data_IF_108240860573
#
_entry.id   IF_108240860573
#
_cell.length_a   1.000
_cell.length_b   1.000
_cell.length_c   1.000
_cell.angle_alpha   90.00
_cell.angle_beta   90.00
_cell.angle_gamma   90.00
#
_symmetry.space_group_name_H-M   'P 1'
#
loop_
_entity.id
_entity.type
_entity.pdbx_description
1 polymer ?
#
# COMPACT_ATOMS: atom_id res chain seq x y z
N UNK A 1 0.23 -0.77 19.58
CA UNK A 1 1.69 -1.67 18.79
C UNK A 1 1.39 -2.22 17.49
N UNK A 2 2.03 -1.87 15.84
CA UNK A 2 1.90 -1.77 15.04
C UNK A 2 2.19 -3.32 14.55
N UNK A 3 1.06 -3.99 13.92
CA UNK A 3 1.17 -5.11 12.94
C UNK A 3 1.39 -4.41 11.53
N UNK A 4 2.64 -4.58 10.88
CA UNK A 4 3.02 -4.37 9.56
C UNK A 4 2.44 -5.38 8.36
N UNK A 5 1.76 -5.38 7.44
CA UNK A 5 1.00 -6.06 6.46
C UNK A 5 1.51 -5.99 4.94
N UNK A 6 2.50 -6.67 4.70
CA UNK A 6 2.89 -6.39 3.67
C UNK A 6 2.34 -7.83 2.16
N UNK A 7 1.44 -7.39 1.37
CA UNK A 7 1.49 -8.17 0.16
C UNK A 7 2.45 -8.15 -0.81
N UNK A 8 2.27 -9.82 -1.46
CA UNK A 8 3.57 -10.13 -1.97
C UNK A 8 3.02 -11.27 -2.92
N UNK A 9 4.05 -10.70 -4.05
CA UNK A 9 3.61 -12.08 -5.47
C UNK A 9 4.79 -11.48 -5.93
N UNK A 10 5.74 -12.87 -6.32
CA UNK A 10 6.95 -12.47 -7.16
C UNK A 10 7.68 -11.81 -6.71
N UNK A 11 8.30 -11.15 -5.37
CA UNK A 11 8.92 -9.89 -5.10
C UNK A 11 10.76 -9.84 -4.52
N UNK A 12 11.27 -11.17 -4.88
CA UNK A 12 12.00 -11.51 -4.33
C UNK A 12 13.40 -10.23 -4.65
N UNK A 13 13.56 -9.25 -5.15
CA UNK A 13 14.30 -8.04 -5.57
C UNK A 13 14.17 -7.29 -4.78
N UNK A 14 12.49 -6.75 -4.12
CA UNK A 14 12.32 -6.11 -2.93
C UNK A 14 12.30 -6.30 -2.01
N UNK A 15 11.50 -8.07 -1.41
CA UNK A 15 11.42 -8.08 0.20
C UNK A 15 13.03 -7.81 1.01
N UNK A 16 13.95 -8.54 0.78
CA UNK A 16 14.82 -8.25 1.47
C UNK A 16 15.58 -6.79 1.94
N UNK A 17 15.44 -6.19 0.69
CA UNK A 17 15.63 -4.64 1.22
C UNK A 17 14.26 -4.24 1.69
N UNK A 18 12.97 -4.47 1.95
CA UNK A 18 12.37 -3.54 2.29
C UNK A 18 12.30 -4.27 4.57
N UNK A 19 12.47 -5.44 4.01
CA UNK A 19 12.37 -5.97 5.34
C UNK A 19 13.67 -5.41 5.96
N UNK A 20 15.13 -4.97 5.90
CA UNK A 20 15.93 -4.77 6.37
C UNK A 20 15.82 -3.04 6.11
N UNK A 21 15.24 -2.44 5.40
CA UNK A 21 15.03 -1.06 5.72
C UNK A 21 13.75 -0.57 6.48
N UNK A 22 13.21 -1.79 7.34
CA UNK A 22 11.69 -1.77 8.33
C UNK A 22 12.45 -1.90 9.69
N UNK A 23 13.62 -3.00 9.73
CA UNK A 23 14.55 -2.76 10.47
C UNK A 23 15.36 -1.90 11.13
N UNK A 24 16.20 -1.30 10.26
CA UNK A 24 16.52 -0.21 10.64
C UNK A 24 15.94 1.48 10.84
N UNK A 25 14.50 1.30 10.35
CA UNK A 25 14.07 2.94 10.34
C UNK A 25 13.05 2.38 11.29
N UNK A 26 13.17 1.49 12.15
CA UNK A 26 11.72 1.31 13.32
C UNK A 26 12.34 1.12 14.69
N UNK A 27 12.08 1.97 15.57
CA UNK A 27 11.53 1.77 17.07
C UNK A 27 11.31 0.29 17.23
N UNK A 28 12.20 0.02 17.53
CA UNK A 28 11.91 -2.22 17.88
C UNK A 28 10.85 -1.81 19.14
N UNK A 29 10.60 -1.03 19.58
CA UNK A 29 9.38 -1.29 21.01
C UNK A 29 7.97 -1.02 20.06
N UNK A 30 7.68 -0.31 19.16
CA UNK A 30 6.55 -0.40 19.37
C UNK A 30 5.82 -0.81 17.30
N UNK A 31 6.67 -1.86 16.83
CA UNK A 31 6.58 -2.58 15.86
C UNK A 31 6.37 -3.94 17.09
N UNK A 32 5.34 -4.81 16.74
CA UNK A 32 4.49 -5.83 16.94
C UNK A 32 5.03 -6.85 16.52
N UNK A 33 4.68 -6.80 14.98
CA UNK A 33 5.26 -7.92 14.39
C UNK A 33 5.27 -7.65 12.71
N UNK A 34 5.82 -8.51 11.97
CA UNK A 34 5.57 -7.88 10.35
C UNK A 34 5.07 -9.36 9.57
N UNK A 35 3.93 -9.15 9.02
CA UNK A 35 3.35 -10.13 8.26
C UNK A 35 3.82 -10.34 6.81
N UNK A 36 4.18 -11.16 6.27
CA UNK A 36 4.59 -10.87 4.61
C UNK A 36 3.35 -12.15 4.30
N UNK A 37 2.04 -11.54 3.33
CA UNK A 37 1.25 -12.42 3.00
C UNK A 37 1.66 -12.62 1.61
N UNK A 38 1.60 -13.70 1.10
CA UNK A 38 2.16 -14.42 -0.26
C UNK A 38 0.95 -15.21 -0.74
N UNK A 39 0.77 -14.44 -2.14
CA UNK A 39 -0.12 -14.27 -3.09
C UNK A 39 0.15 -15.73 -4.12
N UNK A 40 0.80 -16.51 -4.08
CA UNK A 40 1.58 -17.81 -4.84
C UNK A 40 2.77 -17.63 -5.62
N UNK A 41 3.84 -17.02 -4.99
CA UNK A 41 4.89 -17.01 -5.50
C UNK A 41 5.56 -17.77 -6.20
N UNK A 42 6.43 -17.91 -7.07
CA UNK A 42 7.03 -18.96 -7.86
C UNK A 42 8.70 -18.77 -8.08
N UNK A 43 9.01 -17.56 -7.31
CA UNK A 43 10.44 -17.02 -6.98
C UNK A 43 10.24 -17.41 -5.77
N UNK A 44 12.20 -16.67 -5.80
CA UNK A 44 13.02 -16.71 -4.04
C UNK A 44 12.10 -15.86 -3.31
N UNK A 45 11.27 -15.04 -3.46
CA UNK A 45 10.06 -14.52 -2.41
C UNK A 45 10.41 -15.42 -1.18
N UNK A 46 9.39 -16.43 -1.09
CA UNK A 46 9.49 -17.10 0.21
C UNK A 46 10.71 -17.35 1.12
N UNK A 47 11.37 -17.94 0.40
CA UNK A 47 12.53 -18.53 0.46
C UNK A 47 13.63 -16.79 1.76
N UNK A 48 13.08 -16.00 1.21
CA UNK A 48 13.86 -14.93 1.50
C UNK A 48 13.80 -13.97 2.67
N UNK A 49 12.01 -14.36 2.55
CA UNK A 49 11.25 -13.83 4.13
C UNK A 49 12.01 -14.92 5.13
N UNK A 50 11.85 -16.44 5.15
CA UNK A 50 12.23 -16.92 5.75
C UNK A 50 13.77 -17.07 6.56
N UNK A 51 14.86 -17.14 5.35
CA UNK A 51 16.10 -16.66 5.29
C UNK A 51 16.51 -15.32 7.08
N UNK A 52 14.93 -14.06 6.79
CA UNK A 52 15.23 -13.23 7.41
C UNK A 52 14.23 -13.37 8.79
N UNK A 53 13.86 -14.44 8.75
CA UNK A 53 12.64 -14.94 10.15
C UNK A 53 11.91 -14.17 10.05
N UNK A 54 11.59 -13.99 9.19
CA UNK A 54 9.64 -13.32 8.85
C UNK A 54 8.50 -14.07 8.64
N UNK A 55 7.65 -14.02 9.56
CA UNK A 55 6.40 -14.79 9.56
C UNK A 55 5.79 -14.71 8.03
N UNK A 56 5.78 -15.85 7.39
CA UNK A 56 4.91 -15.56 6.28
C UNK A 56 3.50 -16.52 5.99
N UNK A 57 2.33 -15.70 5.67
CA UNK A 57 0.79 -16.26 5.66
C UNK A 57 0.92 -16.97 4.06
N UNK A 58 0.70 -17.82 3.55
CA UNK A 58 -0.02 -17.80 2.48
C UNK A 58 -1.70 -17.79 2.38
N UNK A 59 -1.92 -17.32 0.99
CA UNK A 59 -3.09 -16.27 0.79
C UNK A 59 -3.25 -16.54 -0.62
N UNK A 60 -4.86 -16.51 -0.96
CA UNK A 60 -4.88 -16.28 -2.34
C UNK A 60 -4.53 -14.80 -3.03
N UNK A 61 -4.31 -14.96 -3.78
CA UNK A 61 -3.48 -14.14 -5.22
C UNK A 61 -4.99 -12.81 -5.00
N UNK A 62 -4.42 -11.93 -5.26
CA UNK A 62 -4.70 -10.60 -4.84
C UNK A 62 -4.78 -9.96 -3.76
N UNK A 63 -4.13 -8.03 -3.86
CA UNK A 63 -3.48 -7.34 -2.55
C UNK A 63 -5.12 -7.46 -1.51
N UNK A 64 -6.47 -6.79 -2.17
CA UNK A 64 -7.60 -6.90 -1.02
C UNK A 64 -7.36 -8.41 -0.30
N UNK A 65 -7.41 -9.59 -1.00
CA UNK A 65 -7.98 -10.65 0.15
C UNK A 65 -6.70 -11.03 1.15
N UNK A 66 -4.97 -10.42 0.02
CA UNK A 66 -4.14 -10.74 1.10
C UNK A 66 -3.90 -9.64 2.10
N UNK A 67 -4.09 -8.61 2.23
CA UNK A 67 -3.98 -7.66 3.33
C UNK A 67 -4.98 -7.53 4.45
N UNK A 68 -6.51 -8.31 3.79
CA UNK A 68 -7.56 -8.80 4.51
C UNK A 68 -7.17 -9.86 5.22
N UNK A 69 -6.19 -11.15 4.70
CA UNK A 69 -6.21 -12.46 5.39
C UNK A 69 -4.70 -11.85 6.42
N UNK A 70 -3.78 -10.91 6.26
CA UNK A 70 -2.75 -10.18 6.71
C UNK A 70 -3.31 -9.72 8.28
N UNK A 71 -4.76 -8.78 7.95
CA UNK A 71 -5.21 -8.11 9.37
C UNK A 71 -5.68 -8.81 9.95
N UNK A 72 -6.69 -9.93 9.79
CA UNK A 72 -6.70 -11.16 10.39
C UNK A 72 -6.05 -12.09 10.77
N UNK A 73 -5.05 -11.95 11.01
CA UNK A 73 -3.75 -12.96 11.82
C UNK A 73 -2.94 -11.80 12.81
N UNK A 74 -3.56 -10.17 12.28
CA UNK A 74 -2.10 -9.34 12.83
C UNK A 74 -3.06 -9.22 14.70
N UNK A 75 -1.97 -8.72 15.55
CA UNK A 75 -2.06 -9.36 16.78
C UNK A 75 -1.88 -7.56 17.63
N UNK A 76 -1.39 -6.68 16.78
CA UNK A 76 -1.13 -4.92 16.88
C UNK A 76 -2.34 -4.29 16.81
N UNK A 77 -2.90 -3.29 17.95
CA UNK A 77 -3.27 -2.84 17.79
C UNK A 77 -3.93 -1.28 16.88
N UNK A 78 -2.53 -1.73 15.90
CA UNK A 78 -2.76 -0.49 14.31
C UNK A 78 -2.09 -1.80 13.51
N UNK A 79 -2.53 -1.05 12.26
CA UNK A 79 -2.17 -2.29 10.94
C UNK A 79 -1.68 -1.00 10.32
N UNK A 80 -0.58 -1.38 9.41
CA UNK A 80 0.40 -0.76 8.39
C UNK A 80 0.08 -1.52 7.53
N UNK A 81 -0.82 -1.52 5.92
CA UNK A 81 -0.33 -1.38 4.93
C UNK A 81 0.65 -1.37 3.89
N UNK A 82 1.69 -2.05 3.85
CA UNK A 82 2.78 -1.40 2.97
C UNK A 82 2.88 -1.85 1.78
N UNK A 83 3.16 -1.37 0.74
CA UNK A 83 3.74 -2.28 -0.35
C UNK A 83 5.24 -2.95 -0.53
N UNK A 84 5.12 -3.61 -1.13
CA UNK A 84 6.89 -4.53 -1.18
C UNK A 84 8.37 -3.48 -1.60
N UNK A 85 7.47 -2.47 -2.59
CA UNK A 85 8.16 -1.42 -3.17
C UNK A 85 8.09 0.31 -2.48
N UNK A 86 7.95 0.43 -1.19
CA UNK A 86 7.65 0.97 -0.29
C UNK A 86 8.16 1.21 0.51
N UNK A 87 8.96 2.28 0.71
CA UNK A 87 10.34 2.39 1.63
C UNK A 87 9.36 3.82 3.11
N UNK A 88 9.22 3.26 4.32
CA UNK A 88 9.36 4.40 5.24
C UNK A 88 9.48 4.97 5.39
N UNK A 89 9.61 6.50 6.16
CA UNK A 89 10.90 7.31 6.61
C UNK A 89 11.02 6.75 7.78
N UNK A 90 12.41 7.34 8.55
CA UNK A 90 13.04 6.77 9.61
C UNK A 90 11.81 6.88 11.14
N UNK A 91 11.54 6.41 12.13
CA UNK A 91 10.95 6.68 12.83
C UNK A 91 9.55 6.54 12.38
N UNK A 92 8.83 5.66 11.19
CA UNK A 92 7.52 6.03 10.91
C UNK A 92 6.43 5.31 12.06
N UNK A 93 7.23 4.68 12.59
CA UNK A 93 6.13 3.88 13.77
C UNK A 93 5.70 4.58 15.08
N UNK A 94 6.95 5.10 15.52
CA UNK A 94 6.43 6.41 16.17
C UNK A 94 5.38 7.31 15.62
N UNK A 95 6.04 8.09 14.19
CA UNK A 95 5.33 9.30 13.87
C UNK A 95 3.95 8.36 13.49
N UNK A 96 3.09 7.31 13.24
CA UNK A 96 2.11 6.74 12.79
C UNK A 96 1.42 6.45 14.44
N UNK A 97 2.56 6.38 15.65
CA UNK A 97 1.71 6.19 16.95
C UNK A 97 1.43 7.51 17.30
N UNK A 98 2.27 8.36 17.10
CA UNK A 98 1.89 9.56 17.28
C UNK A 98 0.40 10.72 16.63
N UNK A 99 0.35 10.73 15.34
CA UNK A 99 -0.78 10.89 14.74
C UNK A 99 -1.87 10.14 15.02
N UNK A 100 -1.72 8.90 15.58
CA UNK A 100 -3.23 8.50 16.15
C UNK A 100 -3.50 8.99 17.47
N UNK A 101 -3.25 9.55 18.37
CA UNK A 101 -3.22 9.64 19.55
C UNK A 101 -4.06 11.24 19.44
N UNK A 102 -4.37 11.95 18.03
CA UNK A 102 -4.94 13.00 18.54
C UNK A 102 -6.17 12.79 17.38
N UNK A 103 -7.21 12.13 17.93
CA UNK A 103 -8.41 12.24 16.99
C UNK A 103 -8.14 11.45 15.36
N UNK A 104 -7.21 10.92 14.87
CA UNK A 104 -6.98 10.38 13.64
C UNK A 104 -7.01 8.83 14.12
N UNK A 105 -7.48 8.24 13.12
CA UNK A 105 -7.74 6.95 13.51
C UNK A 105 -7.70 5.78 12.31
N UNK A 106 -7.17 6.79 11.09
CA UNK A 106 -6.66 6.20 9.73
C UNK A 106 -5.52 7.52 9.23
N UNK A 107 -4.88 7.38 7.91
CA UNK A 107 -4.11 8.03 7.53
C UNK A 107 -2.77 7.16 6.87
N UNK A 108 -1.86 8.11 5.89
CA UNK A 108 -1.15 7.47 4.83
C UNK A 108 -0.13 8.91 5.17
N UNK A 109 0.98 8.56 4.71
CA UNK A 109 2.18 9.34 4.21
C UNK A 109 2.30 9.82 2.78
N UNK A 110 2.84 10.79 3.03
CA UNK A 110 3.07 11.69 1.20
C UNK A 110 4.28 10.69 0.23
N UNK A 111 3.99 10.66 -0.68
CA UNK A 111 4.77 10.13 -1.11
C UNK A 111 5.82 10.67 -2.52
N UNK A 112 7.10 9.76 -2.23
CA UNK A 112 8.15 10.15 -3.60
C UNK A 112 8.26 9.00 -4.49
N UNK A 113 8.44 9.41 -5.57
CA UNK A 113 9.52 8.39 -6.61
C UNK A 113 10.74 7.85 -6.10
N UNK A 114 10.69 6.80 -6.33
CA UNK A 114 12.33 6.66 -6.21
C UNK A 114 13.32 7.05 -8.29
N UNK A 115 12.58 8.14 -8.72
CA UNK A 115 13.38 9.02 -9.51
C UNK A 115 13.78 10.17 -9.41
N UNK A 116 14.24 10.84 -10.81
CA UNK A 116 14.64 12.11 -11.53
C UNK A 116 13.87 12.62 -12.09
N UNK A 117 12.59 12.25 -12.46
CA UNK A 117 11.99 12.34 -13.07
C UNK A 117 10.67 13.66 -12.80
N UNK A 118 10.84 14.67 -13.38
CA UNK A 118 10.09 16.16 -13.01
C UNK A 118 8.55 15.77 -13.26
N UNK A 119 8.05 15.13 -14.24
CA UNK A 119 6.58 14.79 -14.21
C UNK A 119 6.06 13.82 -13.20
N UNK A 120 6.91 12.61 -12.51
CA UNK A 120 6.85 11.79 -11.24
C UNK A 120 6.73 12.93 -10.09
N UNK A 121 7.36 14.04 -9.99
CA UNK A 121 8.07 14.79 -8.74
C UNK A 121 6.13 15.98 -9.03
N UNK A 122 5.53 16.22 -10.09
CA UNK A 122 4.89 16.76 -9.72
C UNK A 122 3.71 15.97 -9.48
N UNK A 123 3.32 15.23 -9.47
CA UNK A 123 2.28 14.28 -9.45
C UNK A 123 2.44 13.65 -7.86
N UNK A 124 3.77 13.37 -7.66
CA UNK A 124 4.07 13.42 -5.48
C UNK A 124 4.02 14.20 -5.15
N UNK A 125 3.76 15.49 -5.33
CA UNK A 125 3.07 16.61 -4.80
C UNK A 125 1.83 16.98 -4.66
N UNK A 126 1.31 16.53 -5.16
CA UNK A 126 -0.50 16.34 -4.91
C UNK A 126 -0.65 15.42 -3.69
N UNK A 127 0.12 14.79 -3.55
CA UNK A 127 -0.02 13.95 -2.49
C UNK A 127 -0.36 14.39 -1.34
N UNK A 128 0.26 15.36 -1.33
CA UNK A 128 -0.11 16.64 0.15
C UNK A 128 -1.24 17.05 -0.06
N UNK A 129 -1.99 17.22 -0.87
CA UNK A 129 -3.69 17.50 -0.76
C UNK A 129 -4.05 16.68 -0.05
N UNK A 130 -4.89 16.46 0.90
CA UNK A 130 -5.38 15.66 2.06
C UNK A 130 -7.12 15.76 1.16
N UNK A 131 -7.43 15.33 0.10
CA UNK A 131 -8.38 14.61 -0.62
C UNK A 131 -8.22 13.66 -1.39
N UNK A 132 -9.70 12.69 -1.58
CA UNK A 132 -9.74 11.44 -1.77
C UNK A 132 -8.91 10.90 -3.03
N UNK A 133 -9.33 11.72 -4.06
CA UNK A 133 -8.26 11.41 -5.67
C UNK A 133 -6.70 11.59 -5.84
N UNK A 134 -6.44 12.40 -4.30
CA UNK A 134 -5.16 11.94 -4.51
C UNK A 134 -4.34 11.37 -3.45
N UNK A 135 -5.50 9.98 -3.65
CA UNK A 135 -4.57 8.81 -2.64
C UNK A 135 -4.39 7.58 -3.38
N UNK A 136 -3.66 6.68 -3.10
CA UNK A 136 -2.90 5.43 -3.73
C UNK A 136 -2.42 4.52 -3.02
N UNK A 137 -2.40 3.38 -3.09
CA UNK A 137 -1.60 2.16 -2.31
C UNK A 137 -0.25 2.24 -1.98
N UNK A 138 0.47 2.89 -3.07
CA UNK A 138 1.75 3.80 -2.78
C UNK A 138 2.40 4.78 -2.11
N UNK A 139 1.38 4.83 -1.12
CA UNK A 139 1.68 5.99 -0.07
C UNK A 139 1.56 5.04 1.23
N UNK A 140 0.95 3.87 1.09
CA UNK A 140 1.00 3.26 2.95
C UNK A 140 -0.50 3.95 3.29
N UNK A 141 -0.94 2.53 4.07
CA UNK A 141 -1.88 2.99 4.61
C UNK A 141 -2.11 2.67 6.21
N UNK A 142 -1.95 3.49 7.32
CA UNK A 142 -1.82 3.18 8.93
C UNK A 142 -3.26 3.22 9.15
N UNK A 143 -4.21 2.28 10.11
CA UNK A 143 -5.61 2.20 10.35
C UNK A 143 -5.69 1.98 11.53
N UNK A 144 -6.26 2.03 12.48
CA UNK A 144 -6.71 1.31 14.00
C UNK A 144 -7.16 0.23 13.75
N UNK A 145 -6.95 -1.27 14.46
CA UNK A 145 -7.82 -1.97 14.33
C UNK A 145 -9.28 -2.33 14.00
N UNK A 146 -9.57 -2.12 15.35
CA UNK A 146 -10.99 -1.20 15.11
C UNK A 146 -11.82 -0.72 14.20
N UNK A 147 -11.23 0.25 14.07
CA UNK A 147 -11.71 0.98 12.49
C UNK A 147 -11.66 0.06 11.37
N UNK A 148 -10.74 -0.67 11.00
CA UNK A 148 -10.57 -1.48 9.94
C UNK A 148 -11.53 -2.41 9.73
N UNK A 149 -11.98 -3.42 11.20
CA UNK A 149 -13.20 -4.76 11.17
C UNK A 149 -14.06 -3.73 10.97
N UNK A 150 -14.31 -2.37 11.97
CA UNK A 150 -15.32 -1.43 11.77
C UNK A 150 -16.05 -1.62 9.98
N UNK A 151 -15.02 -0.84 9.56
CA UNK A 151 -15.32 -0.57 8.15
C UNK A 151 -15.26 -1.74 7.10
N UNK A 152 -15.82 -3.37 7.20
CA UNK A 152 -15.59 -4.19 6.68
C UNK A 152 -14.20 -4.39 5.68
N UNK A 153 -13.19 -4.21 5.62
CA UNK A 153 -12.01 -4.26 5.59
C UNK A 153 -11.60 -3.68 4.06
N UNK A 154 -10.85 -4.34 3.33
CA UNK A 154 -10.93 -4.25 1.85
C UNK A 154 -11.90 -4.88 0.86
N UNK A 155 -12.52 -4.20 -0.04
CA UNK A 155 -13.20 -5.13 -0.81
C UNK A 155 -12.69 -6.11 -1.96
N UNK A 156 -12.88 -7.62 -1.72
CA UNK A 156 -11.56 -8.76 -2.21
C UNK A 156 -12.36 -8.75 -4.05
N UNK A 157 -13.36 -7.69 -4.36
CA UNK A 157 -13.69 -8.03 -5.75
C UNK A 157 -13.13 -6.81 -6.70
N UNK A 158 -12.42 -5.96 -5.81
CA UNK A 158 -11.51 -5.34 -6.39
C UNK A 158 -9.92 -5.95 -6.55
N UNK A 159 -9.48 -6.49 -7.45
CA UNK A 159 -8.32 -6.88 -8.32
C UNK A 159 -7.06 -5.89 -8.46
N UNK A 160 -7.72 -4.69 -8.69
CA UNK A 160 -6.88 -3.43 -9.21
C UNK A 160 -8.20 -2.43 -8.22
N UNK A 161 -7.44 -1.11 -7.72
CA UNK A 161 -8.14 -0.30 -7.24
C UNK A 161 -9.08 -0.27 -5.41
N UNK A 162 -8.16 -1.61 -5.08
CA UNK A 162 -8.95 -1.94 -3.99
C UNK A 162 -8.33 -0.47 -2.68
N UNK A 163 -7.21 -0.23 -2.62
CA UNK A 163 -6.69 0.78 -1.89
C UNK A 163 -7.46 2.40 -2.04
N UNK A 164 -7.89 2.32 -3.50
CA UNK A 164 -8.44 3.75 -3.64
C UNK A 164 -10.22 3.50 -2.72
N UNK A 165 -10.71 2.33 -3.39
CA UNK A 165 -12.34 2.06 -3.19
C UNK A 165 -12.38 2.20 -1.58
N UNK A 166 -11.29 1.14 -0.60
CA UNK A 166 -11.52 1.40 0.62
C UNK A 166 -11.11 2.87 1.70
N UNK A 167 -9.51 3.29 0.87
CA UNK A 167 -9.29 4.99 1.41
C UNK A 167 -10.86 6.17 1.09
N UNK A 168 -11.35 5.88 0.18
CA UNK A 168 -12.60 6.23 -0.25
C UNK A 168 -13.72 6.32 0.80
N UNK A 169 -14.17 4.86 0.92
CA UNK A 169 -15.14 4.37 1.83
C UNK A 169 -14.62 5.53 3.65
N UNK A 170 -12.93 5.50 3.81
CA UNK A 170 -12.52 5.99 5.17
C UNK A 170 -12.98 7.51 5.07
N UNK A 171 -12.51 8.51 3.79
CA UNK A 171 -12.60 9.72 3.55
C UNK A 171 -14.71 10.15 4.15
N UNK A 172 -15.22 8.88 4.18
CA UNK A 172 -16.64 8.98 3.98
C UNK A 172 -17.22 9.45 5.82
N UNK A 173 -16.57 8.81 6.70
CA UNK A 173 -16.70 8.10 8.23
C UNK A 173 -15.55 9.06 8.97
N UNK A 174 -14.33 8.72 8.58
CA UNK A 174 -13.18 9.67 9.74
C UNK A 174 -12.68 10.49 8.89
N UNK A 175 -11.87 10.92 10.36
CA UNK A 175 -10.96 11.58 10.01
C UNK A 175 -9.65 11.37 9.48
N UNK A 176 -9.55 10.92 8.14
CA UNK A 176 -7.99 10.45 7.55
C UNK A 176 -7.03 11.66 7.60
N UNK A 177 -5.62 11.54 7.81
CA UNK A 177 -4.75 12.24 8.07
C UNK A 177 -3.47 11.71 6.70
N UNK A 178 -3.10 12.89 6.17
CA UNK A 178 -1.75 12.64 5.44
C UNK A 178 -0.59 13.53 6.10
N UNK A 179 0.07 12.17 6.81
CA UNK A 179 1.56 12.49 7.16
C UNK A 179 2.48 13.46 6.42
N UNK A 180 3.02 14.60 6.87
CA UNK A 180 4.05 15.42 6.13
C UNK A 180 5.73 14.86 5.97
N UNK A 181 5.28 13.54 6.47
CA UNK A 181 6.22 12.55 5.68
C UNK A 181 6.93 11.91 4.54
N UNK A 182 7.52 11.39 3.74
CA UNK A 182 7.38 11.01 2.57
C UNK A 182 7.74 8.87 2.98
N UNK A 183 6.92 8.12 1.55
CA UNK A 183 7.64 7.20 1.71
C UNK A 183 8.04 7.68 0.27
N UNK A 184 8.91 6.55 0.09
CA UNK A 184 10.05 6.81 -1.27
C UNK A 184 9.01 5.11 -2.20
N UNK A 185 8.83 5.05 -2.85
CA UNK A 185 7.83 4.30 -3.68
C UNK A 185 8.73 4.12 -5.31
N UNK A 186 8.63 2.77 -5.78
CA UNK A 186 9.68 2.56 -6.84
C UNK A 186 8.82 3.20 -8.43
N UNK A 187 9.05 3.61 -8.71
CA UNK A 187 8.90 3.98 -10.06
C UNK A 187 9.17 3.00 -11.36
N UNK A 188 9.41 1.70 -11.24
CA UNK A 188 9.75 0.53 -11.93
C UNK A 188 8.24 0.64 -13.22
N UNK A 189 7.34 0.81 -12.69
CA UNK A 189 6.05 0.63 -13.92
C UNK A 189 6.02 1.89 -14.91
N UNK A 190 6.69 2.94 -14.42
CA UNK A 190 6.75 4.60 -14.63
C UNK A 190 7.57 4.26 -16.07
N UNK A 191 8.87 3.72 -15.47
CA UNK A 191 10.63 3.55 -16.26
C UNK A 191 9.95 2.09 -17.71
N UNK A 192 9.24 1.51 -17.33
CA UNK A 192 8.54 0.01 -18.34
C UNK A 192 8.00 0.71 -19.37
N UNK A 193 6.72 1.28 -19.08
CA UNK A 193 5.34 1.79 -19.97
C UNK A 193 5.98 3.19 -20.32
N UNK A 194 6.57 3.93 -19.64
CA UNK A 194 6.45 5.54 -20.27
C UNK A 194 5.19 6.30 -18.79
N UNK A 195 6.00 7.33 -18.09
CA UNK A 195 5.35 8.41 -17.14
C UNK A 195 4.15 8.84 -18.03
N UNK A 196 4.03 9.95 -18.71
CA UNK A 196 2.92 10.25 -19.11
C UNK A 196 1.82 9.18 -19.58
N UNK A 197 2.02 7.83 -20.48
CA UNK A 197 0.96 7.66 -20.46
C UNK A 197 0.52 6.55 -19.51
N UNK A 198 1.15 5.82 -18.59
CA UNK A 198 1.07 5.12 -17.39
C UNK A 198 0.04 5.84 -16.84
N UNK A 199 0.48 7.18 -16.36
CA UNK A 199 -0.75 8.12 -15.80
C UNK A 199 -1.97 8.39 -16.49
N UNK A 200 -1.79 8.69 -17.90
CA UNK A 200 -3.24 8.23 -18.03
C UNK A 200 -4.20 7.41 -18.13
N UNK A 201 -3.53 5.93 -18.44
CA UNK A 201 -3.99 4.93 -17.96
C UNK A 201 -4.60 4.64 -16.30
N UNK A 202 -4.02 5.66 -15.43
CA UNK A 202 -4.70 5.48 -14.70
C UNK A 202 -5.77 6.79 -14.08
N UNK A 203 -5.31 7.41 -14.44
CA UNK A 203 -6.34 8.69 -14.75
C UNK A 203 -7.81 8.01 -15.70
N UNK A 204 -7.56 7.38 -16.19
CA UNK A 204 -8.81 6.18 -17.03
C UNK A 204 -9.78 5.54 -16.36
N UNK A 205 -8.82 4.53 -15.21
CA UNK A 205 -9.37 3.75 -14.69
C UNK A 205 -10.06 4.67 -13.53
N UNK A 206 -9.85 5.51 -13.10
CA UNK A 206 -10.54 7.11 -11.91
C UNK A 206 -11.74 7.37 -12.49
N UNK A 207 -11.35 7.65 -13.95
CA UNK A 207 -12.76 8.37 -14.36
C UNK A 207 -13.85 7.63 -15.02
N UNK A 208 -13.55 5.94 -15.74
CA UNK A 208 -14.41 5.12 -15.62
C UNK A 208 -15.13 4.66 -14.36
N UNK A 209 -14.07 4.47 -13.31
CA UNK A 209 -14.68 4.14 -11.83
C UNK A 209 -15.94 5.68 -11.54
N UNK A 210 -15.70 6.44 -11.70
CA UNK A 210 -16.67 7.79 -11.55
C UNK A 210 -17.98 7.49 -12.40
N UNK A 211 -17.42 7.26 -13.16
CA UNK A 211 -18.70 6.98 -14.40
C UNK A 211 -19.26 5.66 -14.41
N UNK A 212 -19.26 4.94 -12.94
CA UNK A 212 -20.01 3.68 -12.95
C UNK A 212 -19.53 2.66 -12.92
N UNK A 213 -18.58 2.23 -13.43
CA UNK A 213 -17.08 1.31 -13.95
C UNK A 213 -17.49 0.15 -12.61
N UNK A 214 -17.61 -1.27 -12.99
CA UNK A 214 -17.71 -2.21 -11.91
C UNK A 214 -16.00 -2.81 -11.92
N UNK A 215 -15.88 -3.26 -10.61
CA UNK A 215 -14.52 -4.25 -10.20
C UNK A 215 -14.02 -4.88 -11.72
N UNK A 216 -14.62 -5.84 -12.50
CA UNK A 216 -14.12 -6.71 -13.49
C UNK A 216 -14.06 -5.53 -14.41
N UNK A 217 -15.06 -4.48 -15.38
CA UNK A 217 -14.42 -3.88 -16.09
C UNK A 217 -12.85 -2.88 -16.18
N UNK A 218 -13.01 -2.55 -14.77
CA UNK A 218 -11.94 -1.63 -14.32
C UNK A 218 -10.73 -3.03 -14.75
N UNK A 219 -10.56 -4.22 -13.89
CA UNK A 219 -9.25 -5.18 -14.36
C UNK A 219 -9.06 -5.68 -15.63
N UNK A 220 -10.58 -5.52 -16.25
CA UNK A 220 -10.33 -5.92 -17.82
C UNK A 220 -9.13 -4.35 -18.82
N UNK A 221 -9.66 -3.25 -18.15
CA UNK A 221 -9.19 -2.30 -19.02
C UNK A 221 -7.67 -1.93 -18.58
N UNK A 222 -7.14 -2.54 -17.51
CA UNK A 222 -5.85 -2.22 -16.77
C UNK A 222 -5.23 -3.57 -17.34
N UNK A 223 -5.54 -4.77 -17.29
CA UNK A 223 -5.11 -6.01 -18.40
C UNK A 223 -4.59 -5.40 -19.44
N UNK A 224 -5.49 -4.77 -20.06
CA UNK A 224 -5.03 -4.56 -21.68
C UNK A 224 -4.08 -3.42 -22.00
N UNK A 225 -4.08 -2.83 -20.99
CA UNK A 225 -3.37 -1.42 -21.44
C UNK A 225 -2.51 -1.54 -20.34
N UNK A 226 -2.20 -1.88 -19.17
CA UNK A 226 -1.00 -2.26 -18.13
C UNK A 226 -0.56 -3.45 -18.41
N UNK A 227 -1.14 -4.42 -17.83
CA UNK A 227 -0.29 -6.04 -17.67
C UNK A 227 0.75 -6.39 -18.48
N UNK A 228 -0.34 -6.12 -20.07
CA UNK A 228 0.15 -6.81 -21.37
C UNK A 228 1.60 -5.75 -21.91
N UNK A 229 1.71 -4.72 -20.94
CA UNK A 229 3.50 -3.89 -21.18
C UNK A 229 4.39 -3.81 -20.17
N UNK A 230 3.92 -4.77 -19.06
CA UNK A 230 4.93 -4.80 -17.87
C UNK A 230 5.45 -6.48 -17.95
#
# INVERSE_FOLDING_TARGET
>A
MISIIIPVLNEEVYITKLIRHLQDCSSLDLVKEVLVVDGGSTDGTIEKCQDLGIKVLKGEKGRAKQMNLGASYATGSILYFLHVDTFPPFQFDAIIKNALRHDTEAGCFRMKFDSANSFLRLFSWFTRINHRICRGGDQSLFITKSLFEKSGGFNEDYIIYEDNEFIGRLYKGTKFRVLPYHVKTSARKYEKIGALKLQYYFGMIHLRKFLGAGPNELYQYYQRKILAKV
#
